data_IF_568810617509
#
_entry.id   IF_568810617509
#
_cell.length_a   1.000
_cell.length_b   1.000
_cell.length_c   1.000
_cell.angle_alpha   90.00
_cell.angle_beta   90.00
_cell.angle_gamma   90.00
#
_symmetry.space_group_name_H-M   'P 1'
#
loop_
_entity.id
_entity.type
_entity.pdbx_description
1 polymer ?
#
# COMPACT_ATOMS: atom_id res chain seq x y z
N UNK A 1 31.56 22.70 4.32
CA UNK A 1 32.67 21.40 4.89
C UNK A 1 32.43 19.91 3.83
N UNK A 2 33.50 19.40 3.41
CA UNK A 2 32.61 18.37 3.26
C UNK A 2 32.62 16.94 3.95
N UNK A 3 31.26 17.00 3.44
CA UNK A 3 30.80 15.25 4.51
C UNK A 3 31.44 13.98 3.60
N UNK A 4 32.17 13.53 3.74
CA UNK A 4 32.59 12.48 2.86
C UNK A 4 31.54 11.45 3.26
N UNK A 5 31.26 10.49 2.42
CA UNK A 5 30.47 9.50 2.29
C UNK A 5 30.99 8.23 3.04
N UNK A 6 30.23 7.58 3.72
CA UNK A 6 30.48 5.82 4.54
C UNK A 6 31.30 5.54 3.75
N UNK A 7 32.10 4.76 4.14
CA UNK A 7 33.65 4.30 3.15
C UNK A 7 32.47 2.58 2.82
N UNK A 8 31.85 2.52 1.59
CA UNK A 8 31.23 1.60 1.08
C UNK A 8 30.11 2.14 -0.04
N UNK A 9 29.95 3.62 -0.03
CA UNK A 9 28.58 4.08 -1.23
C UNK A 9 29.64 4.52 -2.25
N UNK A 10 29.19 3.86 -3.88
CA UNK A 10 29.43 4.77 -4.95
C UNK A 10 28.69 5.97 -4.92
N UNK A 11 29.82 7.14 -5.59
CA UNK A 11 29.13 8.14 -5.96
C UNK A 11 27.43 7.89 -7.24
N UNK A 12 26.77 8.63 -6.76
CA UNK A 12 25.77 8.49 -8.13
C UNK A 12 25.98 9.34 -9.08
N UNK A 13 26.12 8.79 -10.16
CA UNK A 13 26.22 9.16 -12.11
C UNK A 13 25.57 10.55 -11.99
N UNK A 14 25.62 12.14 -11.76
CA UNK A 14 25.31 13.14 -11.99
C UNK A 14 24.09 13.24 -12.92
N UNK A 15 23.06 12.96 -13.18
CA UNK A 15 22.73 13.23 -14.80
C UNK A 15 21.24 14.40 -14.51
N UNK A 16 21.48 15.30 -15.42
CA UNK A 16 20.53 16.44 -15.80
C UNK A 16 19.13 16.02 -15.31
N UNK A 17 18.52 15.83 -14.64
CA UNK A 17 17.15 16.07 -14.16
C UNK A 17 15.92 16.87 -14.44
N UNK A 18 14.43 16.56 -15.51
CA UNK A 18 13.97 17.97 -15.59
C UNK A 18 13.79 18.36 -14.34
N UNK A 19 13.58 20.04 -14.67
CA UNK A 19 12.88 20.62 -13.14
C UNK A 19 11.53 20.20 -12.90
N UNK A 20 11.29 19.67 -12.60
CA UNK A 20 9.78 19.17 -12.26
C UNK A 20 9.64 18.96 -10.62
N UNK A 21 8.28 18.70 -10.05
CA UNK A 21 7.66 18.54 -8.52
C UNK A 21 8.62 16.55 -8.41
N UNK A 22 8.32 15.58 -9.32
CA UNK A 22 9.02 14.32 -9.15
C UNK A 22 10.51 14.17 -9.27
N UNK A 23 11.14 15.37 -9.26
CA UNK A 23 12.51 15.16 -9.55
C UNK A 23 12.96 16.15 -8.37
N UNK A 24 12.79 16.99 -7.75
CA UNK A 24 12.70 17.78 -6.67
C UNK A 24 12.51 17.72 -5.01
N UNK A 25 13.14 18.65 -4.34
CA UNK A 25 12.89 18.24 -3.17
C UNK A 25 13.20 16.71 -2.25
N UNK A 26 12.50 15.98 -1.45
CA UNK A 26 12.96 14.83 -1.16
C UNK A 26 12.47 14.16 -2.36
N UNK A 27 12.16 14.28 -3.27
CA UNK A 27 11.75 12.97 -4.47
C UNK A 27 12.92 13.03 -5.35
N UNK A 28 13.94 13.91 -5.37
CA UNK A 28 15.65 13.88 -6.01
C UNK A 28 16.14 12.39 -5.91
N UNK A 29 16.33 12.27 -6.66
CA UNK A 29 17.22 10.60 -7.57
C UNK A 29 18.34 10.48 -6.45
N UNK A 30 18.03 9.24 -5.59
CA UNK A 30 18.91 8.89 -5.30
C UNK A 30 20.59 8.06 -5.64
N UNK A 31 20.05 7.35 -6.28
CA UNK A 31 20.51 6.34 -6.88
C UNK A 31 22.07 5.56 -6.14
N UNK A 32 21.70 5.13 -5.03
CA UNK A 32 22.71 4.62 -4.51
C UNK A 32 22.82 3.13 -3.93
N UNK A 33 23.65 2.29 -4.46
CA UNK A 33 23.95 0.72 -4.12
C UNK A 33 25.02 0.60 -2.87
N UNK A 34 24.79 -0.13 -2.18
CA UNK A 34 25.53 -0.11 -0.86
C UNK A 34 25.21 -1.33 0.44
N UNK A 35 25.70 -0.87 1.48
CA UNK A 35 25.81 -1.45 2.64
C UNK A 35 25.88 -0.39 3.90
N UNK A 36 24.70 -0.75 4.82
CA UNK A 36 25.54 -0.16 5.80
C UNK A 36 25.00 -0.77 7.09
N UNK A 37 26.24 -0.94 7.72
CA UNK A 37 26.00 -1.84 9.21
C UNK A 37 25.64 -0.85 10.70
N UNK A 38 25.02 -1.37 11.67
CA UNK A 38 24.77 -0.66 13.08
C UNK A 38 24.61 0.55 12.84
N UNK A 39 23.25 0.58 12.20
CA UNK A 39 22.66 1.66 11.78
C UNK A 39 22.54 2.48 13.75
N UNK A 40 22.43 3.92 14.02
CA UNK A 40 21.95 4.94 15.05
C UNK A 40 20.35 4.13 15.85
N UNK A 41 20.55 3.82 17.00
CA UNK A 41 19.09 2.97 17.57
C UNK A 41 18.89 4.04 18.49
N UNK A 42 17.93 4.87 18.92
CA UNK A 42 17.05 5.90 19.82
C UNK A 42 15.62 4.56 20.41
N UNK A 43 15.92 4.38 21.44
CA UNK A 43 15.22 3.73 22.18
C UNK A 43 15.85 2.18 22.24
N UNK A 44 14.73 1.12 22.16
CA UNK A 44 15.48 -0.50 22.00
C UNK A 44 14.74 -1.13 21.30
N UNK A 45 15.41 -2.10 20.36
CA UNK A 45 14.90 -2.81 19.89
C UNK A 45 15.03 -3.90 20.14
N UNK A 46 13.65 -4.85 20.19
CA UNK A 46 13.50 -6.19 20.56
C UNK A 46 14.43 -7.43 20.46
N UNK A 47 14.87 -8.06 21.21
CA UNK A 47 15.81 -9.19 20.80
C UNK A 47 15.04 -10.38 20.29
N UNK A 48 13.71 -10.30 20.11
CA UNK A 48 12.81 -11.35 19.72
C UNK A 48 12.92 -11.34 17.89
N UNK A 49 13.28 -9.70 17.59
CA UNK A 49 12.70 -9.53 16.03
C UNK A 49 13.80 -9.94 15.66
N UNK A 50 14.02 -10.93 14.24
CA UNK A 50 15.08 -11.81 13.69
C UNK A 50 14.59 -12.03 12.35
N UNK A 51 14.67 -11.42 11.56
CA UNK A 51 14.51 -11.34 10.28
C UNK A 51 14.71 -10.62 9.16
N UNK A 52 14.23 -10.18 8.14
CA UNK A 52 14.40 -8.96 7.46
C UNK A 52 12.98 -7.98 6.46
N UNK A 53 13.34 -6.45 6.46
CA UNK A 53 12.07 -6.01 6.02
C UNK A 53 12.91 -5.85 4.82
N UNK A 54 12.24 -6.16 3.81
CA UNK A 54 12.37 -5.63 2.20
C UNK A 54 11.34 -4.86 1.83
N UNK A 55 11.92 -3.69 0.62
CA UNK A 55 10.27 -2.34 0.17
C UNK A 55 11.20 -2.31 -1.26
N UNK A 56 10.22 -1.64 -1.63
CA UNK A 56 10.93 -1.28 -3.23
C UNK A 56 10.49 0.34 -3.40
N UNK A 57 11.35 1.13 -3.99
CA UNK A 57 11.45 1.94 -4.21
C UNK A 57 11.44 2.47 -5.82
N UNK A 58 10.64 3.76 -7.01
CA UNK A 58 10.89 3.49 -8.09
C UNK A 58 12.35 4.45 -7.97
N UNK A 59 13.59 4.68 -8.26
CA UNK A 59 14.45 5.68 -8.23
C UNK A 59 15.28 5.62 -9.58
N UNK A 60 14.48 6.65 -10.57
CA UNK A 60 15.57 6.44 -12.22
C UNK A 60 17.11 6.58 -12.41
N UNK A 61 17.54 5.60 -12.59
CA UNK A 61 18.79 5.71 -13.02
C UNK A 61 19.41 6.68 -14.07
N UNK A 62 18.55 6.92 -15.33
CA UNK A 62 18.44 8.09 -16.25
C UNK A 62 17.44 8.98 -16.31
N UNK A 63 17.59 10.10 -16.69
CA UNK A 63 16.77 11.30 -16.96
C UNK A 63 15.28 10.57 -18.18
N UNK A 64 14.52 10.69 -17.96
CA UNK A 64 13.54 9.85 -18.97
C UNK A 64 13.68 11.04 -19.95
N UNK A 65 13.54 10.55 -21.26
CA UNK A 65 13.62 10.90 -22.95
C UNK A 65 12.39 11.07 -23.26
N UNK A 66 10.95 10.50 -22.48
CA UNK A 66 9.92 10.93 -22.67
C UNK A 66 9.68 12.09 -21.59
N UNK A 67 8.63 13.38 -22.12
CA UNK A 67 8.93 14.21 -21.03
C UNK A 67 7.65 14.12 -20.46
N UNK A 68 6.41 13.10 -20.53
CA UNK A 68 5.32 12.50 -19.50
C UNK A 68 4.90 11.19 -19.40
N UNK A 69 6.32 10.60 -19.50
CA UNK A 69 6.48 9.01 -19.33
C UNK A 69 5.26 9.03 -18.22
N UNK A 70 3.91 8.15 -18.48
CA UNK A 70 3.53 7.66 -16.82
C UNK A 70 4.45 6.51 -16.29
N UNK A 71 3.94 6.52 -14.74
CA UNK A 71 5.35 5.68 -14.19
C UNK A 71 4.98 4.38 -14.98
N UNK A 72 3.73 3.52 -15.32
CA UNK A 72 3.27 2.24 -15.85
C UNK A 72 2.87 2.81 -17.14
N UNK A 73 3.68 2.47 -18.33
CA UNK A 73 3.73 2.29 -19.37
C UNK A 73 3.64 1.25 -20.48
N UNK A 74 2.76 0.03 -20.23
CA UNK A 74 2.63 -1.05 -20.89
C UNK A 74 1.66 -1.06 -22.25
N UNK A 75 1.63 -1.82 -23.40
CA UNK A 75 0.44 -2.08 -23.84
C UNK A 75 -0.93 -3.03 -23.18
N UNK A 76 -1.57 -2.26 -22.70
CA UNK A 76 -3.17 -2.67 -22.51
C UNK A 76 -3.45 -4.22 -22.81
N UNK A 77 -4.07 -5.19 -22.24
CA UNK A 77 -4.92 -6.17 -22.79
C UNK A 77 -5.85 -6.57 -21.82
N UNK A 78 -7.21 -7.08 -22.02
CA UNK A 78 -8.06 -7.66 -21.40
C UNK A 78 -8.08 -8.77 -20.83
N UNK A 79 -6.54 -9.92 -21.35
CA UNK A 79 -5.99 -10.53 -20.50
C UNK A 79 -6.03 -11.04 -19.39
N UNK A 80 -6.80 -11.56 -18.61
CA UNK A 80 -5.60 -11.75 -17.15
C UNK A 80 -5.30 -13.28 -16.62
N UNK A 81 -4.33 -13.25 -16.42
CA UNK A 81 -3.62 -14.54 -15.90
C UNK A 81 -3.33 -14.75 -14.53
N UNK A 82 -4.45 -16.17 -14.27
CA UNK A 82 -3.55 -16.01 -12.55
C UNK A 82 -2.86 -17.42 -12.19
N UNK A 83 -2.04 -17.57 -11.64
CA UNK A 83 -1.44 -18.64 -10.94
C UNK A 83 -0.73 -18.97 -9.90
N UNK A 84 -1.09 -20.00 -9.82
CA UNK A 84 -1.17 -21.18 -8.62
C UNK A 84 0.21 -21.94 -8.34
N UNK A 85 1.06 -21.59 -7.50
CA UNK A 85 2.44 -21.18 -7.36
C UNK A 85 2.54 -22.53 -6.28
N UNK A 86 2.92 -23.91 -5.85
CA UNK A 86 3.36 -24.60 -4.90
C UNK A 86 4.42 -23.63 -3.80
N UNK A 87 4.80 -24.20 -3.00
CA UNK A 87 5.94 -24.50 -1.90
C UNK A 87 7.05 -24.57 -2.25
N UNK A 88 7.22 -25.49 -2.87
CA UNK A 88 8.49 -25.60 -4.17
C UNK A 88 8.83 -25.03 -5.12
N UNK A 89 7.43 -23.64 -5.49
CA UNK A 89 7.90 -23.26 -6.56
C UNK A 89 7.68 -23.69 -7.83
N UNK A 90 6.68 -24.48 -7.72
CA UNK A 90 5.96 -25.11 -9.24
C UNK A 90 5.02 -24.69 -9.47
N UNK A 91 4.50 -24.34 -11.22
CA UNK A 91 3.24 -24.14 -11.13
C UNK A 91 1.97 -25.04 -10.68
N UNK A 92 1.05 -25.15 -10.39
CA UNK A 92 -0.02 -25.55 -9.58
C UNK A 92 -1.05 -25.62 -10.76
N UNK A 93 -1.50 -24.70 -10.98
CA UNK A 93 -2.66 -24.31 -11.87
C UNK A 93 -1.84 -22.84 -12.79
N UNK A 94 -2.58 -22.77 -13.72
CA UNK A 94 -2.75 -21.61 -14.66
C UNK A 94 -4.29 -21.17 -15.39
N UNK A 95 -4.59 -20.42 -15.02
CA UNK A 95 -5.96 -19.60 -15.39
C UNK A 95 -5.87 -18.62 -16.14
N UNK A 96 -6.46 -18.35 -17.63
CA UNK A 96 -6.64 -17.19 -18.37
C UNK A 96 -8.03 -16.88 -18.30
N UNK A 97 -8.42 -15.18 -18.18
CA UNK A 97 -9.80 -15.13 -18.15
C UNK A 97 -9.75 -13.61 -19.26
N UNK A 98 -11.06 -13.02 -19.56
CA UNK A 98 -10.82 -11.82 -19.88
C UNK A 98 -11.70 -10.96 -19.19
N UNK A 99 -11.41 -10.00 -18.79
CA UNK A 99 -11.82 -8.94 -17.89
C UNK A 99 -12.66 -8.05 -18.96
N UNK A 100 -14.03 -7.49 -18.28
CA UNK A 100 -14.88 -6.73 -19.25
C UNK A 100 -14.60 -5.14 -19.88
N UNK A 101 -13.12 -4.79 -19.65
CA UNK A 101 -12.75 -3.57 -19.82
C UNK A 101 -11.25 -3.68 -19.59
N UNK A 102 -10.43 -3.39 -20.64
CA UNK A 102 -9.15 -3.07 -20.35
C UNK A 102 -8.74 -2.14 -19.37
N UNK A 103 -8.24 -2.48 -18.18
CA UNK A 103 -8.40 -1.44 -16.49
C UNK A 103 -7.83 -1.73 -15.95
N UNK A 104 -6.82 -1.31 -14.95
CA UNK A 104 -5.81 -1.35 -14.03
C UNK A 104 -6.47 -2.70 -12.69
N UNK A 105 -5.81 -3.80 -12.87
CA UNK A 105 -5.98 -4.31 -11.35
C UNK A 105 -4.55 -4.68 -10.55
N UNK A 106 -4.97 -3.55 -9.89
CA UNK A 106 -3.30 -3.42 -8.98
C UNK A 106 -3.36 -4.40 -7.63
N UNK A 107 -4.52 -4.22 -7.15
CA UNK A 107 -4.79 -5.30 -6.30
C UNK A 107 -5.88 -6.66 -6.08
N UNK A 108 -5.50 -7.30 -5.22
CA UNK A 108 -5.90 -8.95 -5.42
C UNK A 108 -6.44 -9.15 -3.86
N UNK A 109 -7.79 -9.88 -3.50
CA UNK A 109 -7.59 -10.36 -2.26
C UNK A 109 -8.23 -11.72 -2.30
N UNK A 110 -7.37 -12.72 -1.49
CA UNK A 110 -7.69 -14.56 -1.75
C UNK A 110 -8.53 -15.03 -0.23
N UNK A 111 -9.45 -15.67 -0.43
CA UNK A 111 -10.47 -16.67 0.69
C UNK A 111 -9.88 -18.13 0.42
N UNK A 112 -10.31 -18.38 1.23
CA UNK A 112 -10.35 -20.01 1.57
C UNK A 112 -10.41 -20.88 0.31
N UNK A 113 -11.82 -20.85 -0.32
CA UNK A 113 -12.54 -21.01 -1.68
C UNK A 113 -11.97 -20.51 -2.88
N UNK A 114 -11.58 -19.01 -2.74
CA UNK A 114 -12.08 -18.17 -3.79
C UNK A 114 -10.95 -17.07 -4.01
N UNK A 115 -10.85 -16.45 -5.60
CA UNK A 115 -9.84 -15.76 -5.74
C UNK A 115 -10.72 -14.47 -6.08
N UNK A 116 -10.04 -13.47 -5.23
CA UNK A 116 -11.13 -12.22 -6.29
C UNK A 116 -9.74 -10.85 -6.51
N UNK A 117 -10.32 -10.22 -8.16
CA UNK A 117 -9.68 -9.23 -8.45
C UNK A 117 -10.40 -7.92 -8.49
N UNK A 118 -9.98 -6.84 -7.29
CA UNK A 118 -10.89 -5.39 -7.86
C UNK A 118 -10.17 -5.00 -9.50
N UNK A 119 -11.14 -4.61 -10.11
CA UNK A 119 -10.74 -3.60 -11.54
C UNK A 119 -11.13 -2.50 -11.49
N UNK A 120 -9.92 -1.38 -11.35
CA UNK A 120 -10.03 -0.07 -11.12
C UNK A 120 -10.01 0.37 -12.10
N UNK A 121 -11.48 1.74 -12.58
CA UNK A 121 -11.80 1.58 -14.07
C UNK A 121 -10.87 2.99 -14.38
N UNK A 122 -9.47 2.58 -14.54
CA UNK A 122 -8.13 3.21 -15.03
C UNK A 122 -8.29 2.58 -16.14
N UNK A 123 -8.81 2.57 -17.07
CA UNK A 123 -8.66 2.35 -18.70
C UNK A 123 -6.99 2.47 -18.89
N UNK A 124 -6.75 1.47 -20.04
CA UNK A 124 -4.82 2.03 -19.99
C UNK A 124 -4.47 3.06 -20.24
N UNK A 125 -5.61 3.92 -21.38
CA UNK A 125 -5.28 5.42 -21.39
C UNK A 125 -5.46 6.20 -20.47
N UNK A 126 -6.56 6.52 -19.81
CA UNK A 126 -7.26 7.72 -19.15
C UNK A 126 -8.21 6.81 -18.21
N UNK A 127 -8.46 7.67 -16.88
CA UNK A 127 -9.47 7.23 -16.40
C UNK A 127 -10.75 7.66 -16.60
N UNK A 128 -12.07 6.43 -16.21
CA UNK A 128 -13.02 6.57 -17.03
C UNK A 128 -14.00 6.88 -16.31
N UNK A 129 -15.03 7.76 -15.93
CA UNK A 129 -15.63 8.02 -14.78
C UNK A 129 -17.31 7.39 -14.86
N UNK A 130 -17.10 6.93 -16.17
CA UNK A 130 -18.69 6.26 -16.92
C UNK A 130 -18.67 5.08 -16.68
N UNK A 131 -17.41 4.40 -16.66
CA UNK A 131 -16.79 2.61 -16.48
C UNK A 131 -17.01 2.17 -15.48
N UNK A 132 -18.18 1.05 -14.85
CA UNK A 132 -18.24 0.94 -13.61
C UNK A 132 -17.40 0.22 -12.99
N UNK A 133 -16.84 0.27 -11.70
CA UNK A 133 -16.46 -0.45 -11.04
C UNK A 133 -16.57 -1.92 -11.08
N UNK A 134 -15.40 -2.94 -11.16
CA UNK A 134 -15.82 -4.17 -11.42
C UNK A 134 -14.86 -5.38 -10.45
N UNK A 135 -15.49 -6.41 -9.51
CA UNK A 135 -14.90 -7.01 -9.21
C UNK A 135 -15.39 -8.49 -9.73
N UNK A 136 -14.39 -8.87 -10.11
CA UNK A 136 -14.28 -10.42 -10.49
C UNK A 136 -14.07 -11.59 -9.01
N UNK A 137 -14.67 -12.29 -9.51
CA UNK A 137 -14.98 -13.35 -8.38
C UNK A 137 -14.82 -14.71 -9.29
N UNK A 138 -14.15 -15.60 -8.40
CA UNK A 138 -13.28 -16.47 -9.45
C UNK A 138 -13.53 -17.90 -8.09
N UNK A 139 -13.47 -19.12 -8.38
CA UNK A 139 -12.58 -20.35 -7.73
C UNK A 139 -11.65 -19.89 -7.65
N UNK A 140 -10.53 -20.67 -6.30
CA UNK A 140 -9.57 -20.48 -6.21
C UNK A 140 -8.80 -21.69 -7.06
N UNK A 141 -9.31 -22.83 -6.61
CA UNK A 141 -8.78 -24.35 -7.01
C UNK A 141 -9.50 -24.43 -8.12
N UNK A 142 -9.29 -25.45 -9.69
CA UNK A 142 -9.68 -25.56 -10.48
C UNK A 142 -10.33 -25.33 -11.50
N UNK A 143 -10.58 -23.49 -11.36
CA UNK A 143 -11.57 -22.89 -11.89
C UNK A 143 -11.23 -22.89 -13.62
N UNK A 144 -12.47 -22.47 -13.91
CA UNK A 144 -12.35 -22.13 -15.60
C UNK A 144 -12.35 -21.03 -16.29
N UNK A 145 -11.78 -20.51 -16.88
CA UNK A 145 -12.51 -18.66 -17.58
C UNK A 145 -14.01 -18.58 -17.83
N UNK A 146 -14.68 -19.53 -17.85
CA UNK A 146 -16.35 -19.60 -17.84
C UNK A 146 -16.70 -19.33 -16.10
N UNK A 147 -16.00 -19.34 -15.66
CA UNK A 147 -16.58 -19.81 -14.03
C UNK A 147 -16.45 -17.96 -13.37
N UNK A 148 -15.18 -17.39 -13.86
CA UNK A 148 -15.44 -15.81 -13.24
C UNK A 148 -16.68 -15.23 -13.10
N UNK A 149 -17.18 -14.61 -12.16
CA UNK A 149 -18.75 -13.67 -11.77
C UNK A 149 -17.95 -11.99 -11.72
N UNK A 150 -18.13 -11.33 -12.68
CA UNK A 150 -18.32 -9.89 -12.81
C UNK A 150 -19.39 -9.20 -12.11
N UNK A 151 -18.97 -8.79 -10.59
CA UNK A 151 -20.20 -7.89 -10.18
C UNK A 151 -19.88 -6.33 -10.28
N UNK A 152 -20.81 -5.89 -10.04
CA UNK A 152 -20.27 -4.24 -10.79
C UNK A 152 -21.07 -3.34 -9.96
N UNK A 153 -20.59 -2.02 -9.94
CA UNK A 153 -21.22 -0.92 -8.66
C UNK A 153 -21.17 0.74 -9.62
N UNK A 154 -21.59 1.72 -9.51
CA UNK A 154 -20.73 2.90 -10.10
C UNK A 154 -19.18 3.13 -9.74
N UNK A 155 -19.23 3.78 -11.13
CA UNK A 155 -17.77 4.34 -10.77
C UNK A 155 -17.19 4.97 -9.34
N UNK A 156 -15.93 4.20 -9.36
CA UNK A 156 -15.42 4.81 -8.11
C UNK A 156 -13.73 4.26 -7.58
N UNK A 157 -13.04 4.79 -7.52
CA UNK A 157 -11.56 4.30 -7.15
C UNK A 157 -10.99 3.66 -5.91
N UNK A 158 -10.65 2.20 -5.78
CA UNK A 158 -10.18 1.27 -4.98
C UNK A 158 -9.03 1.69 -5.06
N UNK A 159 -8.02 1.38 -3.71
CA UNK A 159 -6.66 1.35 -3.35
C UNK A 159 -6.58 0.22 -3.51
N UNK A 160 -6.29 -0.30 -1.96
CA UNK A 160 -5.29 -1.11 -2.10
C UNK A 160 -6.66 -2.23 -0.68
N UNK A 161 -6.54 -3.56 -1.02
CA UNK A 161 -7.19 -4.41 -0.18
C UNK A 161 -6.36 -3.96 1.26
N UNK A 162 -7.67 -4.56 2.53
CA UNK A 162 -7.17 -4.82 4.05
C UNK A 162 -7.02 -6.41 3.48
N UNK A 163 -8.01 -7.11 3.50
CA UNK A 163 -8.24 -8.31 3.63
C UNK A 163 -10.02 -8.99 2.88
N UNK A 164 -9.88 -10.02 2.31
CA UNK A 164 -10.92 -10.49 2.23
C UNK A 164 -11.43 -11.88 3.17
N UNK A 165 -12.92 -12.15 3.25
CA UNK A 165 -12.98 -13.28 4.15
C UNK A 165 -14.34 -14.17 3.69
N UNK A 166 -14.69 -15.65 3.51
CA UNK A 166 -15.90 -16.30 3.19
C UNK A 166 -16.62 -16.19 5.03
N UNK A 167 -17.86 -15.66 4.98
CA UNK A 167 -18.39 -15.37 6.43
C UNK A 167 -19.38 -17.22 6.05
N UNK A 168 -18.90 -17.78 7.48
CA UNK A 168 -18.79 -19.56 7.38
C UNK A 168 -20.51 -19.26 8.03
N UNK A 169 -21.33 -18.28 8.11
CA UNK A 169 -22.96 -19.10 8.59
C UNK A 169 -23.53 -18.07 7.22
N UNK A 170 -22.94 -17.84 6.51
CA UNK A 170 -23.81 -17.29 5.11
C UNK A 170 -23.28 -17.93 3.56
N UNK A 171 -21.76 -18.16 3.76
CA UNK A 171 -21.24 -18.21 2.19
C UNK A 171 -20.67 -16.75 1.61
N UNK A 172 -21.31 -15.78 2.36
CA UNK A 172 -21.17 -14.39 1.49
C UNK A 172 -19.57 -14.29 1.72
N UNK A 173 -19.23 -13.12 1.13
CA UNK A 173 -17.95 -12.79 0.80
C UNK A 173 -17.77 -11.61 1.22
N UNK A 174 -16.75 -11.54 2.03
CA UNK A 174 -16.35 -10.33 3.05
C UNK A 174 -15.21 -9.31 2.16
N UNK A 175 -14.90 -8.41 2.07
CA UNK A 175 -14.25 -7.99 1.05
C UNK A 175 -13.41 -5.77 1.86
N UNK A 176 -12.97 -5.90 2.30
CA UNK A 176 -12.33 -4.52 2.77
C UNK A 176 -11.22 -3.99 1.90
N UNK A 177 -11.79 -2.79 1.60
CA UNK A 177 -10.51 -2.47 0.91
C UNK A 177 -10.86 -0.57 1.19
N UNK A 178 -9.84 0.14 0.19
CA UNK A 178 -9.84 1.75 0.67
C UNK A 178 -10.44 2.06 -1.01
N UNK A 179 -11.94 2.74 -0.59
CA UNK A 179 -12.26 3.09 -1.97
C UNK A 179 -12.66 4.82 -1.71
N UNK A 180 -12.50 5.22 -2.92
CA UNK A 180 -12.84 6.61 -2.87
C UNK A 180 -13.74 7.12 -4.39
N UNK A 181 -14.23 8.40 -4.22
CA UNK A 181 -15.53 8.51 -5.21
C UNK A 181 -15.11 9.46 -6.15
N UNK A 182 -13.60 9.65 -6.31
CA UNK A 182 -12.98 10.16 -7.38
C UNK A 182 -11.81 9.63 -7.38
N UNK A 183 -11.02 9.57 -8.81
CA UNK A 183 -9.95 9.08 -9.25
C UNK A 183 -8.59 10.21 -8.31
N UNK A 184 -8.25 8.97 -7.53
CA UNK A 184 -6.78 8.92 -6.71
C UNK A 184 -5.59 9.36 -7.54
N UNK A 185 -5.66 8.75 -8.54
CA UNK A 185 -4.23 9.09 -9.27
C UNK A 185 -4.50 10.50 -10.24
N UNK A 186 -4.92 11.71 -9.90
CA UNK A 186 -5.25 12.18 -10.34
C UNK A 186 -3.94 13.06 -11.58
N UNK A 187 -3.03 12.47 -11.47
CA UNK A 187 -1.69 12.48 -12.46
C UNK A 187 -1.96 11.63 -14.02
N UNK A 188 -3.24 10.92 -13.71
CA UNK A 188 -3.88 10.37 -15.06
C UNK A 188 -5.18 11.16 -14.69
N UNK A 189 -5.81 11.93 -15.62
CA UNK A 189 -6.66 13.16 -15.86
C UNK A 189 -7.87 12.41 -16.67
N UNK A 190 -9.24 12.67 -16.42
CA UNK A 190 -9.74 11.96 -17.58
C UNK A 190 -9.60 12.10 -19.07
N UNK A 191 -10.24 12.02 -20.04
CA UNK A 191 -10.06 12.44 -21.31
C UNK A 191 -10.27 13.68 -22.17
N UNK A 192 -10.89 14.64 -20.84
CA UNK A 192 -11.18 15.65 -20.80
C UNK A 192 -9.93 16.61 -20.27
N UNK A 193 -9.01 15.66 -19.75
CA UNK A 193 -7.97 16.44 -18.77
C UNK A 193 -8.84 17.09 -17.61
N UNK A 194 -9.63 16.07 -17.06
CA UNK A 194 -9.77 16.69 -15.58
C UNK A 194 -9.31 15.79 -14.50
N UNK A 195 -8.87 16.34 -13.85
CA UNK A 195 -8.44 15.71 -12.84
C UNK A 195 -9.13 16.32 -11.13
N UNK A 196 -9.36 15.49 -10.19
CA UNK A 196 -9.85 16.41 -8.93
C UNK A 196 -8.45 17.05 -8.16
N UNK A 197 -8.72 18.18 -7.21
CA UNK A 197 -8.16 18.62 -6.88
C UNK A 197 -7.28 17.57 -5.38
N UNK A 198 -5.82 17.55 -5.45
CA UNK A 198 -5.17 16.65 -4.31
C UNK A 198 -5.80 16.61 -3.05
N UNK A 199 -6.31 17.66 -2.86
CA UNK A 199 -6.93 18.15 -0.95
C UNK A 199 -8.32 17.93 -1.34
N UNK A 200 -8.94 17.59 -1.81
CA UNK A 200 -10.31 16.93 -2.08
C UNK A 200 -10.53 15.56 -2.22
N UNK A 201 -9.58 14.68 -1.86
CA UNK A 201 -9.56 13.22 -2.12
C UNK A 201 -9.35 12.69 -0.88
N UNK A 202 -10.80 11.69 -0.56
CA UNK A 202 -10.36 11.10 0.52
C UNK A 202 -10.61 9.62 0.30
N UNK A 203 -10.24 8.40 0.56
CA UNK A 203 -10.53 7.09 0.51
C UNK A 203 -11.06 6.57 2.12
N UNK A 204 -12.14 5.77 1.91
CA UNK A 204 -12.29 5.44 3.59
C UNK A 204 -12.05 3.77 3.27
N UNK A 205 -11.87 3.29 4.09
CA UNK A 205 -12.22 1.91 4.52
C UNK A 205 -13.45 1.32 4.07
N UNK A 206 -13.69 0.86 3.15
CA UNK A 206 -15.80 0.06 3.11
C UNK A 206 -15.74 -1.17 2.93
N UNK A 207 -16.17 -1.95 3.49
CA UNK A 207 -16.44 -3.23 3.31
C UNK A 207 -16.92 -3.56 2.53
N UNK A 208 -17.51 -4.80 1.63
CA UNK A 208 -18.35 -5.23 0.36
C UNK A 208 -18.72 -6.60 0.53
N UNK A 209 -20.05 -6.39 0.01
CA UNK A 209 -20.77 -8.29 0.37
C UNK A 209 -21.36 -8.41 -0.60
N UNK A 210 -20.53 -9.53 -0.90
CA UNK A 210 -21.06 -10.75 -2.34
C UNK A 210 -21.32 -11.65 -2.08
N UNK A 211 -22.59 -11.79 -2.31
CA UNK A 211 -22.87 -13.29 -2.22
C UNK A 211 -22.74 -13.98 -3.62
N UNK A 212 -22.04 -14.78 -3.63
CA UNK A 212 -21.38 -15.49 -4.77
C UNK A 212 -22.36 -16.40 -5.40
N UNK A 213 -23.48 -16.49 -5.09
CA UNK A 213 -24.51 -17.22 -5.86
C UNK A 213 -25.97 -16.11 -6.16
N UNK A 214 -25.32 -14.81 -5.56
CA UNK A 214 -26.54 -13.89 -6.14
C UNK A 214 -27.11 -13.73 -7.75
N UNK A 215 -28.36 -13.60 -8.39
CA UNK A 215 -28.28 -13.51 -9.73
C UNK A 215 -27.89 -12.01 -10.05
N UNK A 216 -28.56 -11.22 -9.30
CA UNK A 216 -27.99 -9.97 -9.56
C UNK A 216 -26.38 -9.83 -9.14
N UNK A 217 -25.52 -9.06 -10.07
CA UNK A 217 -24.42 -8.73 -10.55
C UNK A 217 -24.03 -7.40 -9.80
N UNK A 218 -25.46 -6.72 -9.52
CA UNK A 218 -25.15 -5.29 -8.80
C UNK A 218 -24.69 -5.08 -7.21
N UNK A 219 -23.32 -4.44 -7.08
CA UNK A 219 -23.16 -4.37 -5.89
C UNK A 219 -23.17 -2.99 -5.20
N UNK A 220 -24.53 -3.50 -3.87
CA UNK A 220 -24.24 -2.35 -2.57
C UNK A 220 -23.59 -2.04 -1.68
N UNK A 221 -23.02 -1.06 -1.98
CA UNK A 221 -21.65 -1.26 -0.68
C UNK A 221 -22.74 -0.43 0.26
N UNK A 222 -22.51 -1.00 1.39
CA UNK A 222 -22.91 -0.68 2.65
C UNK A 222 -21.84 -0.26 3.28
N UNK A 223 -22.07 1.55 3.46
CA UNK A 223 -21.50 2.24 4.48
C UNK A 223 -21.61 1.59 5.95
N UNK A 224 -20.48 0.42 6.16
CA UNK A 224 -20.77 0.28 7.72
C UNK A 224 -19.34 0.53 7.97
N UNK A 225 -19.60 1.74 9.12
CA UNK A 225 -18.75 1.63 10.58
C UNK A 225 -19.76 1.64 11.42
N UNK A 226 -20.40 0.55 11.15
CA UNK A 226 -21.55 0.14 12.06
C UNK A 226 -20.62 -1.01 12.72
N UNK A 227 -21.28 -1.32 14.25
CA UNK A 227 -20.85 -2.39 15.33
C UNK A 227 -21.25 -3.82 14.66
N UNK A 228 -20.14 -4.53 14.39
CA UNK A 228 -20.10 -5.73 14.35
C UNK A 228 -20.61 -6.34 16.09
N UNK A 229 -22.01 -6.84 15.82
CA UNK A 229 -22.32 -7.15 16.84
C UNK A 229 -21.70 -8.74 17.38
N UNK A 230 -20.71 -9.21 18.34
CA UNK A 230 -20.68 -10.45 18.65
C UNK A 230 -19.74 -10.93 18.09
N UNK A 231 -18.78 -11.73 18.07
CA UNK A 231 -17.59 -12.48 17.88
C UNK A 231 -17.47 -12.96 16.49
N UNK A 232 -18.57 -12.04 15.81
CA UNK A 232 -18.45 -13.09 14.16
C UNK A 232 -16.83 -12.43 13.09
N UNK A 233 -15.83 -12.02 13.40
CA UNK A 233 -14.60 -12.12 12.91
C UNK A 233 -13.77 -12.82 13.90
N UNK A 234 -13.73 -14.35 13.10
CA UNK A 234 -12.50 -15.61 13.20
C UNK A 234 -11.12 -15.08 12.25
N UNK A 235 -11.26 -14.41 11.33
CA UNK A 235 -10.36 -14.33 10.21
C UNK A 235 -9.38 -13.10 10.68
N UNK A 236 -9.60 -12.12 11.10
CA UNK A 236 -8.88 -10.56 11.19
C UNK A 236 -9.50 -9.50 12.31
N UNK A 237 -9.06 -8.90 13.05
CA UNK A 237 -10.03 -8.26 13.64
C UNK A 237 -9.22 -6.44 14.03
N UNK A 238 -7.92 -6.39 13.19
CA UNK A 238 -7.27 -5.60 13.71
C UNK A 238 -6.56 -4.84 12.07
N UNK A 239 -6.52 -3.58 11.81
CA UNK A 239 -5.72 -3.27 10.54
C UNK A 239 -4.85 -2.00 10.83
N UNK A 240 -3.79 -2.08 9.98
CA UNK A 240 -2.77 -1.13 10.29
C UNK A 240 -2.61 -0.24 8.63
N UNK A 241 -2.60 0.69 8.95
CA UNK A 241 -2.44 1.54 7.60
C UNK A 241 -2.12 3.18 7.49
N UNK A 242 -1.86 4.03 6.48
CA UNK A 242 -1.46 5.15 6.21
C UNK A 242 -2.67 5.75 6.61
N UNK A 243 -2.79 7.16 7.14
CA UNK A 243 -3.57 7.87 7.43
C UNK A 243 -2.93 9.71 7.13
N UNK A 244 -3.69 10.28 6.42
CA UNK A 244 -3.61 11.59 6.01
C UNK A 244 -4.73 12.91 7.22
N UNK A 245 -4.30 13.22 7.86
CA UNK A 245 -4.99 14.25 8.64
C UNK A 245 -4.43 15.30 8.75
N UNK A 246 -4.76 16.78 8.30
CA UNK A 246 -4.51 17.79 8.02
C UNK A 246 -4.50 18.57 9.41
N UNK A 247 -5.49 18.21 10.56
CA UNK A 247 -5.30 18.70 11.76
C UNK A 247 -4.55 18.02 12.74
N UNK A 248 -3.72 16.87 12.23
CA UNK A 248 -2.40 16.79 13.41
C UNK A 248 -1.62 17.18 13.18
N UNK A 249 -1.73 18.45 12.67
CA UNK A 249 -0.04 19.74 12.92
C UNK A 249 0.87 19.44 12.17
N UNK A 250 1.02 18.80 11.09
CA UNK A 250 1.68 18.98 10.37
C UNK A 250 1.94 20.47 9.62
N UNK A 251 3.59 20.69 9.63
CA UNK A 251 4.12 21.91 9.24
C UNK A 251 4.30 22.28 8.01
N UNK A 252 3.25 22.16 7.02
CA UNK A 252 3.29 22.22 5.63
C UNK A 252 3.99 23.50 4.98
N UNK A 253 4.10 24.15 5.30
CA UNK A 253 4.85 25.71 5.65
C UNK A 253 6.38 25.21 5.55
N UNK A 254 6.46 24.53 6.50
CA UNK A 254 8.26 24.14 6.74
C UNK A 254 8.30 23.25 5.71
N UNK A 255 7.58 21.96 5.62
CA UNK A 255 7.75 20.98 4.50
C UNK A 255 7.58 21.30 2.79
N UNK A 256 6.38 22.15 2.77
CA UNK A 256 6.04 22.08 1.69
C UNK A 256 7.25 22.48 0.40
N UNK A 257 8.32 23.35 0.69
CA UNK A 257 9.15 23.33 -0.29
C UNK A 257 9.97 22.80 -0.69
N UNK A 258 10.14 21.25 0.22
CA UNK A 258 11.21 19.94 0.37
C UNK A 258 10.06 18.75 -0.40
N UNK A 259 9.07 18.88 -0.27
CA UNK A 259 7.83 17.83 -0.57
C UNK A 259 8.64 16.85 -2.20
N UNK A 260 8.33 18.03 -3.23
CA UNK A 260 8.94 17.60 -4.63
C UNK A 260 6.92 17.08 -4.65
N UNK A 261 6.56 16.18 -5.46
CA UNK A 261 5.78 15.86 -5.70
C UNK A 261 5.61 14.09 -6.79
N UNK A 262 4.25 14.28 -7.26
CA UNK A 262 3.88 12.56 -7.59
C UNK A 262 3.46 11.36 -6.95
N UNK A 263 3.35 11.85 -5.58
CA UNK A 263 3.09 10.71 -4.62
C UNK A 263 1.80 10.81 -3.85
N UNK A 264 1.34 10.16 -2.88
CA UNK A 264 0.35 10.37 -1.89
C UNK A 264 1.22 10.85 -0.72
N UNK A 265 0.64 11.62 0.67
CA UNK A 265 1.24 12.39 1.48
C UNK A 265 0.24 11.69 2.53
N UNK A 266 0.93 11.03 3.78
CA UNK A 266 0.61 10.36 4.76
C UNK A 266 1.20 10.84 6.23
N UNK A 267 0.40 11.48 7.52
CA UNK A 267 1.20 11.98 8.05
C UNK A 267 1.31 11.50 9.50
N UNK A 268 0.59 9.95 9.67
CA UNK A 268 0.39 9.14 10.45
C UNK A 268 -0.16 7.99 10.33
N UNK A 269 0.49 6.90 10.96
CA UNK A 269 -0.43 5.69 11.17
C UNK A 269 -1.98 5.65 11.49
N UNK A 270 -2.52 4.42 11.51
CA UNK A 270 -3.67 4.12 12.04
C UNK A 270 -4.09 2.48 12.08
N UNK A 271 -3.84 2.37 13.82
CA UNK A 271 -4.27 1.33 13.95
C UNK A 271 -5.95 0.60 14.37
N UNK A 272 -6.39 0.23 13.96
CA UNK A 272 -7.99 0.15 13.71
C UNK A 272 -8.47 -1.45 14.21
N UNK A 273 -9.18 -1.46 15.66
CA UNK A 273 -9.81 -2.65 16.24
C UNK A 273 -10.94 -2.97 15.22
N UNK A 274 -10.75 -3.58 14.69
CA UNK A 274 -12.75 -3.77 13.89
C UNK A 274 -13.32 -4.17 15.04
N UNK A 275 -13.57 -4.96 16.08
CA UNK A 275 -14.87 -5.24 17.09
C UNK A 275 -15.02 -4.11 17.85
N UNK A 276 -13.97 -3.28 18.63
CA UNK A 276 -14.22 -2.27 19.45
C UNK A 276 -14.35 -1.04 18.63
N UNK A 277 -14.40 -1.14 17.75
CA UNK A 277 -13.83 0.29 16.49
C UNK A 277 -12.99 1.24 17.25
N UNK A 278 -11.90 1.25 17.71
CA UNK A 278 -10.98 1.92 18.80
C UNK A 278 -10.41 2.38 17.85
N UNK A 279 -9.73 3.40 17.38
CA UNK A 279 -8.28 3.49 16.55
C UNK A 279 -7.60 4.59 17.62
N UNK A 280 -6.42 3.47 17.22
CA UNK A 280 -5.19 4.70 17.87
C UNK A 280 -4.27 4.73 16.56
N UNK A 281 -3.45 6.45 17.03
CA UNK A 281 -2.76 7.04 15.65
C UNK A 281 -1.65 7.53 16.23
N UNK A 282 -0.54 6.77 15.85
CA UNK A 282 0.98 7.47 15.99
C UNK A 282 1.40 8.61 15.19
N UNK A 283 1.65 9.28 15.71
CA UNK A 283 2.07 10.83 14.98
C UNK A 283 3.61 11.08 14.77
N UNK A 284 4.44 10.76 14.18
CA UNK A 284 6.12 11.22 14.15
C UNK A 284 6.64 12.51 14.22
N UNK A 285 5.45 13.17 14.12
CA UNK A 285 6.12 14.69 14.30
C UNK A 285 5.62 15.61 13.36
N UNK A 286 5.66 16.89 13.66
CA UNK A 286 4.94 18.22 12.33
C UNK A 286 5.96 17.86 11.24
N UNK A 287 7.45 17.62 11.17
CA UNK A 287 8.07 17.80 10.28
C UNK A 287 8.61 16.23 9.22
N UNK A 288 7.33 14.99 9.83
CA UNK A 288 7.61 14.01 9.31
C UNK A 288 6.69 13.48 8.56
N UNK A 289 6.55 12.47 7.41
CA UNK A 289 5.75 12.04 6.76
C UNK A 289 5.66 10.31 6.48
N UNK A 290 5.12 9.19 6.93
CA UNK A 290 5.01 8.25 6.97
C UNK A 290 4.93 7.24 5.84
N UNK A 291 5.52 6.13 5.53
CA UNK A 291 5.07 5.28 4.62
C UNK A 291 4.53 4.18 5.06
N UNK A 292 4.35 3.47 3.86
CA UNK A 292 3.36 1.78 4.12
C UNK A 292 4.05 1.02 5.39
N UNK A 293 3.28 0.79 6.28
CA UNK A 293 3.41 0.06 7.57
C UNK A 293 3.61 -1.73 7.28
N UNK A 294 4.57 -1.99 8.09
CA UNK A 294 3.84 -3.91 8.15
C UNK A 294 4.26 -3.77 9.34
N UNK A 295 3.13 -5.51 9.29
CA UNK A 295 3.54 -5.58 10.75
C UNK A 295 4.27 -7.08 11.04
N UNK A 296 5.36 -7.50 12.37
CA UNK A 296 6.24 -8.64 12.67
C UNK A 296 5.43 -8.46 13.98
N UNK A 297 4.68 -10.07 13.54
CA UNK A 297 4.18 -11.33 15.29
C UNK A 297 5.66 -10.94 15.70
N UNK A 298 5.16 -10.96 17.30
CA UNK A 298 6.05 -11.23 18.46
C UNK A 298 6.22 -12.64 18.63
N UNK A 299 7.78 -13.07 18.41
CA UNK A 299 8.26 -14.39 17.95
C UNK A 299 7.46 -15.64 19.31
N UNK A 300 6.86 -16.29 18.66
CA UNK A 300 6.23 -17.93 19.62
C UNK A 300 4.82 -17.44 19.85
N UNK A 301 4.47 -16.05 19.62
CA UNK A 301 2.93 -15.23 19.73
C UNK A 301 1.58 -16.21 19.21
N UNK A 302 0.56 -16.41 19.92
CA UNK A 302 -0.43 -17.00 19.40
C UNK A 302 -1.57 -16.01 18.91
N UNK A 303 -1.78 -15.07 19.91
CA UNK A 303 -2.18 -13.87 19.73
C UNK A 303 -2.26 -12.93 18.64
N UNK A 304 -4.00 -12.94 18.15
CA UNK A 304 -3.59 -12.05 16.44
C UNK A 304 -3.00 -10.44 16.83
N UNK A 305 -2.38 -9.84 16.18
CA UNK A 305 -1.36 -8.75 16.22
C UNK A 305 -1.02 -8.40 17.81
N UNK A 306 -0.61 -9.55 18.47
CA UNK A 306 0.62 -9.30 19.16
C UNK A 306 2.34 -9.22 18.65
N UNK A 307 2.60 -8.11 18.76
CA UNK A 307 4.32 -7.86 17.77
C UNK A 307 4.27 -6.62 17.72
N UNK A 308 4.66 -6.09 16.26
CA UNK A 308 5.39 -4.91 16.27
C UNK A 308 5.05 -4.48 14.72
N UNK A 309 5.12 -2.62 14.57
CA UNK A 309 5.04 -2.57 13.16
C UNK A 309 5.84 -1.74 13.17
N UNK A 310 6.69 -1.39 11.84
CA UNK A 310 7.95 -1.16 11.44
C UNK A 310 7.53 -0.10 9.97
N UNK A 311 7.63 0.99 10.41
CA UNK A 311 7.33 2.27 8.87
C UNK A 311 8.61 3.19 8.39
N UNK A 312 8.84 3.22 7.79
CA UNK A 312 9.81 4.00 7.18
C UNK A 312 9.37 5.36 7.22
N UNK A 313 9.64 6.73 7.64
CA UNK A 313 9.68 7.82 8.13
C UNK A 313 10.20 8.54 7.03
N UNK A 314 9.66 9.74 6.29
CA UNK A 314 10.88 10.74 6.06
C UNK A 314 10.61 11.94 6.77
N UNK A 315 11.97 12.50 7.21
CA UNK A 315 12.29 13.59 8.10
C UNK A 315 12.39 14.44 6.88
N UNK A 316 11.52 15.87 7.39
CA UNK A 316 12.25 17.00 5.92
C UNK A 316 12.90 17.58 6.93
N UNK A 317 12.88 18.03 8.24
CA UNK A 317 13.95 18.97 8.86
C UNK A 317 15.31 18.03 8.29
N UNK A 318 15.65 17.35 8.89
CA UNK A 318 17.04 16.64 8.41
C UNK A 318 17.38 16.06 6.92
N UNK A 319 16.24 16.23 6.09
CA UNK A 319 16.04 15.62 4.59
C UNK A 319 16.84 14.11 4.86
N UNK A 320 16.43 13.05 5.78
CA UNK A 320 16.67 11.69 5.49
C UNK A 320 15.60 10.82 5.80
N UNK A 321 15.94 9.70 5.76
CA UNK A 321 14.55 8.79 6.43
C UNK A 321 15.01 7.88 7.68
N UNK A 322 13.78 7.79 8.16
CA UNK A 322 14.00 6.87 9.53
C UNK A 322 13.46 5.85 9.83
N UNK A 323 13.85 4.52 10.40
CA UNK A 323 12.88 3.20 10.48
C UNK A 323 11.93 3.75 11.91
N UNK A 324 10.68 3.89 11.95
CA UNK A 324 10.16 4.12 13.52
C UNK A 324 9.49 2.29 13.64
N UNK A 325 9.80 1.54 14.72
CA UNK A 325 9.02 0.86 15.22
C UNK A 325 8.41 0.83 16.36
N UNK A 326 7.23 0.46 16.27
CA UNK A 326 6.33 0.45 17.29
C UNK A 326 5.42 -0.92 17.73
N UNK A 327 5.43 -0.57 19.23
CA UNK A 327 4.48 -2.20 19.94
C UNK A 327 3.39 -1.83 19.64
N UNK A 328 2.60 -3.17 19.32
CA UNK A 328 0.97 -2.80 19.15
C UNK A 328 0.37 -3.20 20.27
N UNK A 329 1.09 -2.65 21.78
CA UNK A 329 0.49 -2.71 23.00
C UNK A 329 0.52 -1.15 23.70
N UNK A 330 1.13 0.00 23.05
CA UNK A 330 1.69 1.18 22.51
C UNK A 330 1.93 1.66 21.37
N UNK A 331 0.75 1.32 20.71
CA UNK A 331 0.66 1.87 19.11
C UNK A 331 1.17 3.62 19.30
N UNK A 332 0.88 4.68 20.19
CA UNK A 332 0.99 5.54 20.20
C UNK A 332 2.40 6.54 20.02
N UNK A 333 3.67 5.18 20.49
CA UNK A 333 4.65 5.85 20.65
C UNK A 333 5.73 5.30 20.04
N UNK A 334 6.84 5.51 19.65
CA UNK A 334 7.55 4.52 18.94
C UNK A 334 8.95 4.11 19.67
N UNK A 335 8.75 2.49 19.75
CA UNK A 335 9.44 1.88 21.04
C UNK A 335 11.30 1.90 20.86
N UNK A 336 11.46 1.99 19.27
CA UNK A 336 12.90 2.68 18.72
C UNK A 336 12.68 3.49 17.48
N UNK A 337 13.68 4.35 17.06
CA UNK A 337 13.79 5.27 15.85
C UNK A 337 15.03 4.83 15.17
N UNK A 338 15.51 3.87 14.36
CA UNK A 338 16.72 4.01 13.51
C UNK A 338 16.73 5.06 12.43
N UNK A 339 18.16 5.64 12.61
CA UNK A 339 18.37 6.61 11.57
C UNK A 339 19.08 6.01 10.85
N UNK A 340 18.74 6.41 9.49
CA UNK A 340 19.44 5.70 8.19
C UNK A 340 20.70 7.17 8.43
N UNK A 341 21.72 7.36 7.90
CA UNK A 341 22.59 7.90 7.32
C UNK A 341 22.41 9.40 7.00
N UNK A 342 23.32 10.32 7.43
CA UNK A 342 22.55 11.92 6.59
C UNK A 342 22.81 11.86 5.27
N UNK A 343 21.83 12.13 4.06
CA UNK A 343 21.55 12.19 2.83
C UNK A 343 21.20 10.62 2.52
N UNK A 344 21.06 9.68 2.87
CA UNK A 344 19.88 8.67 2.68
C UNK A 344 18.86 8.51 2.74
N UNK A 345 18.08 9.64 1.64
CA UNK A 345 16.94 9.87 1.19
C UNK A 345 16.27 8.87 0.43
N UNK A 346 15.46 7.78 1.62
CA UNK A 346 14.85 6.55 0.93
C UNK A 346 13.53 7.20 0.25
N UNK A 347 13.29 7.51 -1.09
CA UNK A 347 12.30 8.07 -1.46
C UNK A 347 11.04 7.64 -1.22
N UNK A 348 9.97 8.30 -1.34
CA UNK A 348 8.61 7.27 -1.08
C UNK A 348 8.47 6.22 -2.17
N UNK A 349 8.15 5.13 -1.25
CA UNK A 349 8.49 3.69 -1.66
C UNK A 349 6.38 3.39 -2.13
N UNK A 350 6.72 2.17 -2.69
CA UNK A 350 5.62 1.57 -2.60
C UNK A 350 5.30 0.04 -1.66
N UNK A 351 5.67 -1.12 -1.90
CA UNK A 351 5.33 -2.10 -0.97
C UNK A 351 6.07 -2.33 -0.08
N UNK A 352 6.14 -2.90 1.21
CA UNK A 352 7.62 -3.56 1.81
C UNK A 352 6.46 -5.04 2.26
N UNK A 353 7.66 -5.92 2.57
CA UNK A 353 7.27 -6.90 3.61
C UNK A 353 8.56 -7.56 4.32
N UNK A 354 7.89 -8.22 5.30
CA UNK A 354 8.71 -8.77 6.51
C UNK A 354 8.86 -10.24 6.03
N UNK A 355 9.98 -10.66 6.13
CA UNK A 355 10.32 -12.41 6.50
C UNK A 355 11.26 -12.39 6.93
N UNK A 356 10.68 -13.31 8.30
CA UNK A 356 11.23 -13.98 9.10
C UNK A 356 12.58 -14.74 8.75
N UNK A 357 13.33 -14.64 10.03
CA UNK A 357 15.09 -15.69 9.58
C UNK A 357 14.48 -17.08 9.46
N UNK A 358 13.50 -17.62 10.19
CA UNK A 358 13.25 -18.92 9.55
C UNK A 358 12.51 -19.13 8.71
N UNK A 359 11.66 -18.38 8.12
CA UNK A 359 11.04 -18.68 6.73
C UNK A 359 12.00 -18.41 5.54
N UNK A 360 13.14 -17.32 5.58
CA UNK A 360 14.42 -17.23 4.87
C UNK A 360 15.51 -18.63 4.93
N UNK A 361 14.92 -19.35 5.58
CA UNK A 361 16.18 -20.19 5.85
C UNK A 361 17.01 -20.57 6.40
N UNK A 362 17.49 -19.62 7.33
CA UNK A 362 18.39 -19.25 8.08
C UNK A 362 18.64 -19.87 9.33
#
# INVERSE_FOLDING_TARGET
>A
MSTALPSGLLPAVETHCPDRPQFSGFMKPTRVEGEVANLEVYGTIPADIDGTFYRVMPDPQFAPFIENDPWFNGDGTPDVCYYRIGADGKFLETVWLVAPVVAMIHDFALTENRFRFPLIPQLCDQWSPETPFYVGVLPRVGAKPSDVRWFRRPSCFTSHSSNAYEDPATGNIVFDLGLSDKNVFFWWPDAAGNAPAPETLRSQLVWLTIDPRAESLELTAEKHVEVLQTDDTEFYRHVYFDLMDPALGTDFHAIGPHLGGGYPLYNSLGHLALVTRATEVYIPGPTRVVQEPVFIPRRGSTTECDGYVLALINNYASMSSELHLLDTNDFTHALAVIKLPLRLRLRHGLHGNWVDAVEAGK
#
